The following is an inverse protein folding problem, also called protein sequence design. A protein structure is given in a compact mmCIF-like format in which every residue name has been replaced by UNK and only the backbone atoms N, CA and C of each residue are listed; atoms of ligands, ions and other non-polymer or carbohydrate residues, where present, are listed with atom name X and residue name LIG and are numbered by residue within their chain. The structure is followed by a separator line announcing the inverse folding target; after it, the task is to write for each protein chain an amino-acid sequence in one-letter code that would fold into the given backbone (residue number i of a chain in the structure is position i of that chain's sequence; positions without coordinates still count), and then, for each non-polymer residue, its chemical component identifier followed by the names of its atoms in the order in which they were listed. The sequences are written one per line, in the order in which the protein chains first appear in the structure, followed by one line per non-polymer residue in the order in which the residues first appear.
data_IF_538616565772
#
_entry.id   IF_538616565772
#
_cell.length_a   1.000
_cell.length_b   1.000
_cell.length_c   1.000
_cell.angle_alpha   90.00
_cell.angle_beta   90.00
_cell.angle_gamma   90.00
#
_symmetry.space_group_name_H-M   'P 1'
#
loop_
_entity.id
_entity.type
_entity.pdbx_description
1 polymer ?
#
# COMPACT_ATOMS: atom_id res chain seq x y z
N UNK A 1 -18.50 29.90 24.78
CA UNK A 1 -17.67 28.92 23.59
C UNK A 1 -16.01 29.35 23.64
N UNK A 2 -15.24 28.21 23.23
CA UNK A 2 -14.12 28.60 22.80
C UNK A 2 -14.19 27.89 21.18
N UNK A 3 -13.49 29.66 20.80
CA UNK A 3 -13.19 29.49 19.66
C UNK A 3 -12.09 28.22 18.75
N UNK A 4 -12.37 27.66 18.28
CA UNK A 4 -11.40 26.98 17.17
C UNK A 4 -10.41 27.44 16.08
N UNK A 5 -9.55 28.19 16.33
CA UNK A 5 -8.58 28.88 15.11
C UNK A 5 -8.30 27.91 14.25
N UNK A 6 -9.18 27.58 12.99
CA UNK A 6 -8.98 27.19 11.44
C UNK A 6 -8.60 28.51 10.76
N UNK A 7 -7.72 28.03 9.73
CA UNK A 7 -7.07 29.10 8.61
C UNK A 7 -8.19 29.05 7.81
N UNK A 8 -9.58 29.35 8.09
CA UNK A 8 -10.49 29.18 7.41
C UNK A 8 -10.68 30.96 7.10
N UNK A 9 -9.39 32.17 6.55
CA UNK A 9 -9.48 33.11 6.69
C UNK A 9 -10.25 34.38 5.77
N UNK A 10 -11.02 33.49 5.10
CA UNK A 10 -12.02 34.42 3.98
C UNK A 10 -13.71 33.56 3.80
N UNK A 11 -14.21 32.81 4.91
CA UNK A 11 -15.41 32.23 4.34
C UNK A 11 -16.40 32.86 5.56
N UNK A 12 -16.07 34.02 6.12
CA UNK A 12 -16.95 34.60 7.50
C UNK A 12 -17.42 33.82 8.34
N UNK A 13 -17.10 32.36 8.48
CA UNK A 13 -17.72 31.07 9.14
C UNK A 13 -16.78 31.13 10.52
N UNK A 14 -17.45 31.27 11.67
CA UNK A 14 -16.74 30.87 12.97
C UNK A 14 -17.29 29.84 13.49
N UNK A 15 -16.36 29.07 13.99
CA UNK A 15 -16.52 27.49 14.88
C UNK A 15 -16.24 27.83 15.90
N UNK A 16 -17.25 27.49 17.27
CA UNK A 16 -16.98 27.59 18.56
C UNK A 16 -17.35 26.47 18.90
N UNK A 17 -16.68 25.68 20.23
CA UNK A 17 -17.10 24.42 20.74
C UNK A 17 -18.16 25.10 22.19
N UNK A 18 -19.75 24.43 22.35
CA UNK A 18 -20.13 25.04 23.09
C UNK A 18 -19.76 24.75 24.39
N UNK A 19 -19.88 25.70 25.55
CA UNK A 19 -19.48 24.87 26.97
C UNK A 19 -20.16 24.03 27.63
N UNK A 20 -21.41 23.64 27.07
CA UNK A 20 -21.89 22.60 28.01
C UNK A 20 -21.31 21.03 27.39
N UNK A 21 -20.69 20.90 26.23
CA UNK A 21 -19.32 19.94 26.09
C UNK A 21 -17.88 19.59 26.40
N UNK A 22 -17.70 21.02 27.14
CA UNK A 22 -16.83 21.13 27.62
C UNK A 22 -17.00 21.03 29.71
N UNK A 23 -17.70 21.08 30.20
CA UNK A 23 -17.89 21.64 31.28
C UNK A 23 -17.79 19.68 32.20
N UNK A 24 -18.41 19.02 31.47
CA UNK A 24 -18.11 17.35 31.86
C UNK A 24 -16.89 16.69 31.57
N UNK A 25 -15.83 17.75 30.83
CA UNK A 25 -14.44 17.29 30.74
C UNK A 25 -13.89 17.90 31.47
N UNK A 26 -13.98 19.02 32.11
CA UNK A 26 -13.02 20.13 32.78
C UNK A 26 -12.44 19.54 34.51
N UNK A 27 -13.55 18.15 35.18
CA UNK A 27 -12.71 17.62 36.34
C UNK A 27 -11.72 16.82 35.79
N UNK A 28 -11.35 16.01 34.65
CA UNK A 28 -10.72 15.12 34.03
C UNK A 28 -9.22 15.63 33.62
N UNK A 29 -9.47 17.05 32.89
CA UNK A 29 -8.61 18.08 32.61
C UNK A 29 -7.85 18.52 33.72
N UNK A 30 -8.82 19.03 34.81
CA UNK A 30 -8.19 19.30 36.32
C UNK A 30 -7.02 18.49 37.52
N UNK A 31 -7.40 17.09 36.64
CA UNK A 31 -6.22 15.96 37.12
C UNK A 31 -5.11 15.74 36.08
N UNK A 32 -5.25 16.52 35.03
CA UNK A 32 -4.11 16.57 34.10
C UNK A 32 -4.11 15.33 33.07
N UNK A 33 -5.48 15.05 32.89
CA UNK A 33 -5.60 13.92 32.10
C UNK A 33 -5.89 14.25 30.63
N UNK A 34 -4.86 13.44 29.87
CA UNK A 34 -4.66 14.13 28.19
C UNK A 34 -5.88 13.09 27.48
N UNK A 35 -6.84 13.87 27.48
CA UNK A 35 -8.30 13.18 26.68
C UNK A 35 -7.94 13.33 24.91
N UNK A 36 -8.16 11.85 25.11
CA UNK A 36 -7.77 11.22 23.47
C UNK A 36 -9.50 11.01 22.67
N UNK A 37 -9.54 11.30 21.53
CA UNK A 37 -10.75 10.53 21.15
C UNK A 37 -11.14 9.15 21.58
N UNK A 38 -12.21 8.80 21.18
CA UNK A 38 -12.51 7.37 21.43
C UNK A 38 -12.60 6.74 20.02
N UNK A 39 -11.87 5.81 19.79
CA UNK A 39 -11.27 4.74 18.33
C UNK A 39 -11.95 3.76 18.27
N UNK A 40 -12.82 3.15 17.50
CA UNK A 40 -14.03 1.98 17.47
C UNK A 40 -12.92 0.81 16.94
N UNK A 41 -12.63 1.23 15.20
CA UNK A 41 -11.74 0.62 14.37
C UNK A 41 -12.26 -0.54 13.84
N UNK A 42 -13.74 0.43 12.76
CA UNK A 42 -14.30 -0.32 11.93
C UNK A 42 -14.16 0.81 10.65
N UNK A 43 -14.19 0.34 9.61
CA UNK A 43 -14.42 0.93 8.39
C UNK A 43 -15.71 0.69 7.71
N UNK A 44 -16.08 1.18 6.69
CA UNK A 44 -17.33 1.22 5.97
C UNK A 44 -16.70 0.90 4.24
N UNK A 45 -17.62 0.53 3.50
CA UNK A 45 -17.11 0.34 1.98
C UNK A 45 -17.98 0.88 1.48
N UNK A 46 -18.05 2.01 0.75
CA UNK A 46 -19.44 3.30 0.66
C UNK A 46 -18.69 4.19 -0.43
N UNK A 47 -19.70 4.66 -1.34
CA UNK A 47 -19.19 5.53 -2.66
C UNK A 47 -19.38 6.54 -1.77
N UNK A 48 -20.43 6.93 -0.88
CA UNK A 48 -21.19 7.70 0.16
C UNK A 48 -20.57 7.74 1.32
N UNK A 49 -19.70 8.39 1.98
CA UNK A 49 -19.39 8.06 3.36
C UNK A 49 -20.19 9.16 4.49
N UNK A 50 -21.19 9.81 4.17
CA UNK A 50 -22.23 10.52 4.77
C UNK A 50 -23.24 9.59 5.26
N UNK A 51 -24.00 9.32 3.87
CA UNK A 51 -25.43 8.85 3.73
C UNK A 51 -25.67 7.35 3.43
N UNK A 52 -24.66 6.48 3.23
CA UNK A 52 -24.23 5.33 3.14
C UNK A 52 -24.69 4.14 4.19
N UNK A 53 -25.62 3.31 3.94
CA UNK A 53 -25.84 1.85 5.15
C UNK A 53 -24.26 2.13 6.31
N UNK A 54 -25.14 2.18 7.46
CA UNK A 54 -23.44 1.65 8.51
C UNK A 54 -23.44 0.11 8.26
N UNK A 55 -23.46 -0.17 7.09
CA UNK A 55 -22.68 -1.69 7.36
C UNK A 55 -21.08 -1.72 7.54
N UNK A 56 -20.42 -2.57 8.49
CA UNK A 56 -19.18 -3.02 9.04
C UNK A 56 -18.76 -3.69 7.72
N UNK A 57 -17.79 -3.38 7.09
CA UNK A 57 -17.16 -3.81 6.36
C UNK A 57 -15.83 -4.44 6.88
N UNK A 58 -14.91 -3.14 7.11
CA UNK A 58 -13.65 -3.60 7.56
C UNK A 58 -13.81 -3.55 9.55
N UNK A 59 -13.67 -4.56 10.15
CA UNK A 59 -13.22 -4.67 11.43
C UNK A 59 -11.61 -4.68 12.04
N UNK A 60 -10.89 -3.77 12.31
CA UNK A 60 -9.41 -3.58 12.48
C UNK A 60 -9.14 -4.68 13.44
N UNK A 61 -7.90 -5.22 13.24
CA UNK A 61 -7.30 -6.28 14.08
C UNK A 61 -6.83 -5.79 15.59
N UNK A 62 -7.45 -6.37 16.75
CA UNK A 62 -7.10 -5.95 18.28
C UNK A 62 -7.80 -4.81 18.21
N UNK A 63 -8.62 -4.06 17.66
CA UNK A 63 -9.48 -3.05 17.65
C UNK A 63 -10.24 -3.37 19.09
N UNK A 64 -10.76 -2.02 19.57
CA UNK A 64 -11.93 -2.18 20.35
C UNK A 64 -13.22 -3.14 19.79
N UNK A 65 -13.48 -2.72 18.57
CA UNK A 65 -14.34 -3.98 17.46
C UNK A 65 -14.11 -5.03 17.58
N UNK A 66 -12.94 -5.49 17.05
CA UNK A 66 -12.65 -6.60 16.88
C UNK A 66 -12.38 -7.28 18.62
N UNK A 67 -12.33 -6.69 19.40
CA UNK A 67 -12.48 -7.38 20.39
C UNK A 67 -13.51 -7.42 21.12
N UNK A 68 -14.37 -6.85 21.01
CA UNK A 68 -16.41 -6.54 21.12
C UNK A 68 -16.75 -7.82 20.36
N UNK A 69 -16.16 -8.36 19.31
CA UNK A 69 -17.05 -9.59 18.65
C UNK A 69 -17.76 -8.80 17.50
N UNK A 70 -17.45 -7.60 17.23
CA UNK A 70 -17.93 -6.61 16.09
C UNK A 70 -17.24 -7.64 14.79
N UNK A 71 -18.32 -8.24 13.48
CA UNK A 71 -18.07 -8.63 12.45
C UNK A 71 -17.52 -8.00 11.15
N UNK A 72 -17.07 -8.34 10.50
CA UNK A 72 -17.69 -7.52 8.94
C UNK A 72 -18.61 -8.24 8.41
N UNK A 73 -20.39 -7.63 7.72
CA UNK A 73 -21.23 -7.83 7.21
C UNK A 73 -22.26 -7.38 8.51
N UNK A 74 -21.94 -6.74 9.83
CA UNK A 74 -22.61 -6.07 10.87
C UNK A 74 -23.27 -4.95 10.40
N UNK A 75 -24.72 -4.82 9.96
CA UNK A 75 -25.36 -3.31 10.34
C UNK A 75 -25.64 -2.99 11.43
N UNK A 76 -25.06 -1.81 11.59
CA UNK A 76 -25.10 -1.01 13.02
C UNK A 76 -26.57 -0.35 13.18
N UNK A 77 -27.35 -0.99 14.08
CA UNK A 77 -28.42 -0.24 14.12
C UNK A 77 -28.93 0.63 15.04
N UNK A 78 -28.51 0.54 16.32
CA UNK A 78 -28.39 1.63 17.68
C UNK A 78 -27.05 1.79 17.84
N UNK A 79 -26.96 2.39 18.67
CA UNK A 79 -25.72 3.09 19.42
C UNK A 79 -26.25 3.88 20.99
N UNK A 80 -25.88 3.46 21.81
CA UNK A 80 -26.17 3.95 23.30
C UNK A 80 -27.27 4.13 23.27
N UNK A 81 -28.82 3.37 22.98
CA UNK A 81 -30.04 3.53 22.50
C UNK A 81 -30.33 4.84 21.53
N UNK A 82 -29.51 4.75 20.87
CA UNK A 82 -29.75 6.15 19.60
C UNK A 82 -29.84 4.91 18.23
N UNK A 83 -30.65 5.50 17.20
CA UNK A 83 -30.65 4.41 16.08
C UNK A 83 -30.06 5.13 15.33
N UNK A 84 -29.43 4.06 14.51
CA UNK A 84 -28.79 4.39 13.70
C UNK A 84 -28.92 4.30 12.36
N UNK A 85 -28.84 4.80 11.10
CA UNK A 85 -29.58 4.44 9.71
C UNK A 85 -28.50 4.87 8.90
N UNK A 86 -27.66 5.55 9.12
CA UNK A 86 -26.89 5.70 7.98
C UNK A 86 -25.10 6.56 9.21
N UNK A 87 -24.17 6.16 8.04
CA UNK A 87 -22.57 5.99 8.59
C UNK A 87 -22.35 7.76 9.64
N UNK A 88 -23.40 8.81 8.66
CA UNK A 88 -23.13 9.78 9.76
C UNK A 88 -23.45 9.86 11.17
N UNK A 89 -24.79 9.14 11.30
CA UNK A 89 -25.41 8.79 12.19
C UNK A 89 -24.43 8.39 13.69
N UNK A 90 -23.44 7.11 12.57
CA UNK A 90 -22.38 6.48 13.64
C UNK A 90 -21.52 7.25 14.00
N UNK A 91 -20.72 8.20 13.01
CA UNK A 91 -20.16 9.63 13.73
C UNK A 91 -20.64 10.47 14.20
N UNK A 92 -21.57 10.61 14.53
CA UNK A 92 -22.15 11.98 15.39
C UNK A 92 -22.44 11.45 16.94
N UNK A 93 -22.81 10.12 17.30
CA UNK A 93 -22.63 9.51 18.51
C UNK A 93 -21.57 9.23 18.66
N UNK A 94 -20.35 8.70 17.92
CA UNK A 94 -18.96 8.95 18.74
C UNK A 94 -18.26 9.51 18.65
N UNK A 95 -18.26 10.65 17.93
CA UNK A 95 -17.58 11.60 17.94
C UNK A 95 -17.08 12.35 19.43
N UNK A 96 -18.00 12.50 20.13
CA UNK A 96 -18.28 13.07 21.36
C UNK A 96 -16.99 12.33 22.42
N UNK A 97 -17.20 10.50 22.02
CA UNK A 97 -16.47 10.04 22.73
C UNK A 97 -15.02 9.91 23.19
N UNK A 98 -14.60 9.97 24.22
CA UNK A 98 -13.15 9.84 24.67
C UNK A 98 -12.40 8.34 24.93
N UNK A 99 -11.46 7.84 24.89
CA UNK A 99 -10.76 7.02 25.04
C UNK A 99 -11.04 6.22 26.48
N UNK A 100 -11.30 4.80 26.86
CA UNK A 100 -11.73 4.79 28.31
C UNK A 100 -13.25 4.64 27.66
N UNK A 101 -14.10 5.31 27.12
CA UNK A 101 -15.65 5.31 27.02
C UNK A 101 -15.98 4.13 27.09
N UNK A 102 -17.05 3.33 27.13
CA UNK A 102 -17.71 2.56 26.91
C UNK A 102 -18.87 2.33 25.82
N UNK A 103 -19.19 2.32 24.54
CA UNK A 103 -20.24 2.00 23.66
C UNK A 103 -21.05 0.48 23.84
N UNK A 104 -22.43 0.83 23.77
CA UNK A 104 -23.37 -0.48 23.75
C UNK A 104 -24.00 -0.40 22.10
N UNK A 105 -23.82 -1.68 21.08
CA UNK A 105 -23.85 -1.72 19.70
C UNK A 105 -24.65 -2.54 19.81
N UNK A 106 -25.79 -2.09 19.21
CA UNK A 106 -27.13 -3.31 18.59
C UNK A 106 -26.56 -3.15 17.01
N UNK A 107 -26.32 -4.48 16.61
CA UNK A 107 -26.05 -5.34 15.27
C UNK A 107 -27.23 -5.93 14.82
N UNK A 108 -27.87 -5.76 13.38
CA UNK A 108 -28.16 -7.49 12.78
C UNK A 108 -27.13 -7.70 11.96
N UNK A 109 -26.84 -9.03 12.10
CA UNK A 109 -26.15 -9.81 11.49
C UNK A 109 -26.93 -10.96 10.79
N UNK A 110 -26.61 -10.97 9.27
CA UNK A 110 -26.89 -11.75 8.31
C UNK A 110 -27.87 -13.34 8.91
N UNK A 111 -26.64 -13.91 9.85
CA UNK A 111 -26.74 -15.05 9.76
C UNK A 111 -27.79 -15.37 11.34
N UNK A 112 -27.93 -14.44 12.18
CA UNK A 112 -28.91 -13.97 13.05
C UNK A 112 -30.26 -13.33 12.99
N UNK A 113 -31.09 -14.32 13.71
CA UNK A 113 -32.29 -13.24 13.50
C UNK A 113 -32.85 -12.62 14.01
N UNK A 114 -32.19 -12.94 15.57
CA UNK A 114 -32.45 -11.64 16.68
C UNK A 114 -31.05 -10.69 16.66
N UNK A 115 -31.40 -9.35 16.67
CA UNK A 115 -30.48 -8.30 16.82
C UNK A 115 -29.66 -8.57 18.17
N UNK A 116 -27.91 -8.38 17.89
CA UNK A 116 -26.70 -8.30 18.53
C UNK A 116 -26.54 -7.27 19.85
N UNK A 117 -26.08 -7.37 20.82
CA UNK A 117 -25.82 -6.71 21.67
C UNK A 117 -24.56 -6.59 21.74
N UNK A 118 -23.75 -5.71 21.94
CA UNK A 118 -22.42 -5.59 22.22
C UNK A 118 -21.56 -4.78 22.44
N UNK A 119 -21.03 -4.92 23.60
CA UNK A 119 -19.95 -3.79 24.28
C UNK A 119 -18.55 -3.45 24.15
N UNK A 120 -18.32 -2.34 23.74
CA UNK A 120 -17.13 -2.42 23.19
C UNK A 120 -16.72 -0.81 23.83
N UNK A 121 -15.13 -1.12 24.73
CA UNK A 121 -14.38 0.28 25.66
C UNK A 121 -13.51 0.73 24.16
N UNK A 122 -13.42 1.92 24.08
CA UNK A 122 -12.83 2.90 23.02
C UNK A 122 -11.23 2.97 23.38
N UNK A 123 -11.03 3.10 22.52
CA UNK A 123 -9.18 3.28 22.61
C UNK A 123 -8.73 4.52 22.06
N UNK A 124 -7.82 5.41 22.78
CA UNK A 124 -7.18 6.65 22.42
C UNK A 124 -6.36 6.44 20.99
N UNK A 125 -5.87 5.04 20.93
CA UNK A 125 -4.95 4.73 20.07
C UNK A 125 -5.47 2.76 19.00
N UNK A 126 -5.95 3.06 18.05
CA UNK A 126 -5.94 2.06 17.14
C UNK A 126 -4.49 1.20 16.77
N UNK A 127 -4.13 -0.20 16.83
CA UNK A 127 -3.32 -0.85 16.27
C UNK A 127 -3.21 -0.24 14.56
N UNK A 128 -1.18 -0.35 14.12
CA UNK A 128 -1.34 0.49 12.69
C UNK A 128 -2.14 -0.51 11.99
N UNK A 129 -3.08 -0.33 10.77
CA UNK A 129 -3.37 -1.30 9.79
C UNK A 129 -2.08 -2.27 8.87
N UNK A 130 -1.79 -3.16 8.91
CA UNK A 130 -1.12 -3.65 7.64
C UNK A 130 -1.53 -4.49 6.76
N UNK A 131 -0.94 -4.32 5.86
CA UNK A 131 -1.31 -5.29 4.47
C UNK A 131 -1.35 -6.52 4.46
N UNK A 132 -2.49 -6.67 4.63
CA UNK A 132 -2.53 -8.45 4.50
C UNK A 132 -2.45 -9.10 3.00
N UNK A 133 -1.87 -10.66 3.03
CA UNK A 133 -1.56 -10.86 1.75
C UNK A 133 -2.01 -12.18 1.70
N UNK A 134 -1.82 -12.96 0.22
CA UNK A 134 -2.20 -14.44 0.06
C UNK A 134 -1.16 -15.27 -0.52
N UNK A 135 0.34 -13.91 -0.88
CA UNK A 135 1.41 -14.51 -1.67
C UNK A 135 1.56 -15.18 -2.80
N UNK A 136 0.97 -14.32 -4.10
CA UNK A 136 0.31 -14.65 -5.12
C UNK A 136 0.88 -13.49 -6.55
N UNK A 137 1.64 -13.60 -6.96
CA UNK A 137 1.94 -13.30 -8.03
C UNK A 137 1.13 -13.50 -9.20
N UNK A 138 0.47 -12.59 -10.06
CA UNK A 138 -0.69 -12.83 -10.85
C UNK A 138 0.44 -12.29 -12.13
N UNK A 139 -0.15 -13.60 -13.58
CA UNK A 139 0.34 -13.31 -14.56
C UNK A 139 -0.07 -11.71 -15.43
N UNK A 140 0.11 -10.89 -16.16
CA UNK A 140 -0.01 -10.06 -16.51
C UNK A 140 -0.23 -9.77 -17.67
N UNK A 141 -1.38 -9.39 -18.45
CA UNK A 141 -1.27 -9.57 -19.55
C UNK A 141 -1.18 -8.37 -20.14
N UNK A 142 -0.73 -8.84 -21.82
CA UNK A 142 -1.03 -6.89 -22.74
C UNK A 142 -2.45 -6.60 -23.22
N UNK A 143 -2.22 -5.30 -22.56
CA UNK A 143 -3.22 -4.50 -23.32
C UNK A 143 -4.25 -4.84 -24.25
N UNK A 144 -3.77 -5.42 -25.55
CA UNK A 144 -4.18 -5.72 -26.78
C UNK A 144 -4.25 -7.24 -27.23
N UNK A 145 -4.22 -8.06 -26.13
CA UNK A 145 -4.44 -9.57 -26.87
C UNK A 145 -5.53 -9.51 -27.48
N UNK A 146 -5.50 -9.45 -28.88
CA UNK A 146 -6.75 -9.84 -29.39
C UNK A 146 -7.44 -11.64 -29.22
N UNK A 147 -6.65 -11.95 -28.52
CA UNK A 147 -7.06 -13.60 -28.24
C UNK A 147 -8.42 -13.14 -26.90
N UNK A 148 -9.06 -13.22 -27.14
CA UNK A 148 -10.48 -13.37 -26.49
C UNK A 148 -9.47 -14.40 -24.70
N UNK A 149 -8.90 -13.60 -23.80
CA UNK A 149 -8.55 -14.81 -22.85
C UNK A 149 -10.55 -15.18 -23.00
N UNK A 150 -10.19 -16.82 -23.21
CA UNK A 150 -11.55 -16.72 -22.41
C UNK A 150 -11.38 -17.28 -20.98
N UNK A 151 -10.26 -17.19 -20.31
CA UNK A 151 -10.30 -17.69 -18.75
C UNK A 151 -10.61 -16.32 -18.11
N UNK A 152 -11.78 -15.89 -17.41
CA UNK A 152 -11.88 -15.15 -16.56
C UNK A 152 -11.70 -15.28 -15.46
N UNK A 153 -10.48 -14.83 -14.89
CA UNK A 153 -10.50 -14.68 -13.15
C UNK A 153 -8.42 -14.29 -13.77
N UNK A 154 -8.34 -14.55 -12.49
CA UNK A 154 -6.31 -14.32 -12.07
C UNK A 154 -5.94 -15.47 -12.08
N UNK A 155 -4.81 -15.25 -13.22
CA UNK A 155 -4.14 -16.60 -13.44
C UNK A 155 -2.69 -16.28 -12.31
N UNK A 156 -2.69 -17.74 -12.02
CA UNK A 156 -1.13 -17.24 -10.72
C UNK A 156 -0.09 -17.80 -11.62
N UNK A 157 1.35 -16.75 -11.69
CA UNK A 157 1.91 -16.93 -11.79
C UNK A 157 3.05 -17.68 -11.06
N UNK A 158 3.42 -17.20 -9.73
CA UNK A 158 3.93 -17.80 -8.77
C UNK A 158 3.49 -17.47 -7.44
N UNK A 159 3.97 -18.16 -6.59
CA UNK A 159 3.56 -18.03 -5.23
C UNK A 159 4.65 -18.12 -4.62
N UNK A 160 4.33 -17.18 -3.36
CA UNK A 160 5.48 -16.32 -2.34
C UNK A 160 5.91 -17.67 -1.43
N UNK A 161 7.28 -17.92 -1.06
CA UNK A 161 7.66 -19.20 -0.40
C UNK A 161 6.80 -19.46 0.72
N UNK A 162 6.42 -20.00 1.95
CA UNK A 162 5.69 -19.99 2.86
C UNK A 162 4.64 -18.83 3.05
N UNK A 163 4.63 -18.74 1.94
CA UNK A 163 3.14 -17.88 1.97
C UNK A 163 1.83 -18.90 2.03
N UNK A 164 0.53 -18.01 2.67
CA UNK A 164 -0.85 -18.31 2.88
C UNK A 164 -1.16 -19.30 1.47
N UNK A 165 -0.78 -19.23 0.03
CA UNK A 165 -1.10 -19.56 -0.94
C UNK A 165 -0.62 -20.56 -1.28
N UNK A 166 0.72 -20.56 -1.00
CA UNK A 166 1.53 -21.82 -0.91
C UNK A 166 1.02 -22.67 -0.15
N UNK A 167 1.22 -22.65 1.19
CA UNK A 167 0.52 -23.66 2.46
C UNK A 167 -0.80 -24.33 2.14
N UNK A 168 -1.73 -23.41 1.26
CA UNK A 168 -2.91 -23.96 0.30
C UNK A 168 -3.08 -24.50 -0.47
N UNK A 169 -2.21 -24.98 -1.08
CA UNK A 169 -1.33 -25.97 -2.37
C UNK A 169 -1.90 -24.61 -3.11
N UNK A 170 -2.01 -23.56 -3.68
CA UNK A 170 -2.45 -23.11 -4.74
C UNK A 170 -0.76 -22.78 -5.69
N UNK A 171 -1.22 -23.84 -6.67
CA UNK A 171 0.59 -23.02 -7.47
C UNK A 171 0.30 -22.63 -9.07
N UNK A 172 1.36 -22.23 -9.80
CA UNK A 172 1.42 -21.39 -11.00
C UNK A 172 0.53 -22.32 -12.25
N UNK A 173 -0.58 -21.31 -13.14
CA UNK A 173 -1.35 -21.94 -13.50
C UNK A 173 -2.90 -22.14 -13.30
N UNK A 174 -3.00 -22.27 -11.69
CA UNK A 174 -4.22 -22.14 -11.01
C UNK A 174 -5.06 -20.62 -11.58
N UNK A 175 -6.12 -20.92 -11.33
CA UNK A 175 -6.85 -19.62 -12.11
C UNK A 175 -7.80 -19.31 -10.81
N UNK A 176 -8.04 -18.03 -10.10
CA UNK A 176 -8.36 -17.69 -9.33
C UNK A 176 -9.67 -17.19 -10.15
N UNK A 177 -11.03 -17.63 -9.66
CA UNK A 177 -12.36 -17.41 -10.65
C UNK A 177 -13.35 -16.49 -9.78
N UNK A 178 -12.98 -16.51 -8.24
CA UNK A 178 -13.93 -16.59 -7.26
C UNK A 178 -13.36 -16.25 -5.76
N UNK A 179 -13.73 -15.28 -5.22
CA UNK A 179 -13.24 -15.21 -3.39
C UNK A 179 -14.45 -14.74 -2.51
N UNK A 180 -14.29 -14.83 -1.50
CA UNK A 180 -15.25 -14.59 -0.48
C UNK A 180 -13.94 -14.22 0.98
N UNK A 181 -14.77 -13.40 1.56
CA UNK A 181 -14.66 -13.50 3.09
C UNK A 181 -15.14 -14.55 3.72
N UNK A 182 -14.73 -15.10 4.67
CA UNK A 182 -15.42 -15.94 5.89
C UNK A 182 -15.90 -15.15 7.00
N UNK A 183 -16.82 -14.39 6.79
CA UNK A 183 -17.00 -14.20 8.52
C UNK A 183 -18.59 -15.47 8.72
N UNK A 184 -18.03 -15.89 9.42
CA UNK A 184 -18.48 -17.34 9.97
C UNK A 184 -19.80 -17.98 9.49
N UNK A 185 -20.51 -17.81 7.99
CA UNK A 185 -21.17 -18.37 7.71
C UNK A 185 -20.63 -20.07 7.28
N UNK A 186 -21.49 -20.49 7.32
CA UNK A 186 -21.57 -21.85 6.48
C UNK A 186 -20.58 -21.94 5.12
N UNK A 187 -19.66 -22.64 5.12
CA UNK A 187 -18.52 -22.12 4.03
C UNK A 187 -19.49 -23.03 2.84
N UNK A 188 -20.48 -24.14 2.91
CA UNK A 188 -20.65 -24.45 2.31
C UNK A 188 -22.04 -23.65 0.97
N UNK A 189 -22.44 -22.30 1.13
CA UNK A 189 -23.77 -21.67 1.00
C UNK A 189 -22.77 -20.18 1.35
N UNK A 190 -21.30 -19.98 1.47
CA UNK A 190 -20.93 -18.46 1.09
C UNK A 190 -20.89 -18.21 -0.39
N UNK A 191 -21.33 -16.95 -0.59
CA UNK A 191 -21.77 -16.42 -1.57
C UNK A 191 -19.97 -16.23 -2.17
N UNK A 192 -19.85 -16.44 -3.57
CA UNK A 192 -18.32 -16.20 -3.93
C UNK A 192 -18.23 -15.40 -4.94
N UNK A 193 -18.09 -13.62 -4.72
CA UNK A 193 -17.64 -12.91 -5.88
C UNK A 193 -16.84 -13.36 -7.16
N UNK A 194 -17.72 -13.21 -8.08
CA UNK A 194 -16.30 -13.49 -9.31
C UNK A 194 -15.36 -12.38 -9.39
N UNK A 195 -14.69 -13.06 -9.60
CA UNK A 195 -13.15 -12.26 -9.72
C UNK A 195 -12.39 -12.27 -10.66
N UNK A 196 -12.59 -11.56 -11.92
CA UNK A 196 -12.72 -11.05 -13.84
C UNK A 196 -10.52 -10.29 -13.17
N UNK A 197 -10.77 -9.99 -12.38
CA UNK A 197 -8.99 -9.26 -12.71
C UNK A 197 -8.06 -9.03 -11.52
N UNK A 198 -7.10 -8.93 -11.53
CA UNK A 198 -6.24 -8.65 -10.41
C UNK A 198 -6.51 -7.56 -9.87
N UNK A 199 -6.90 -6.48 -9.66
CA UNK A 199 -7.20 -5.16 -9.25
C UNK A 199 -8.66 -5.79 -8.52
N UNK A 200 -9.54 -5.97 -8.75
CA UNK A 200 -10.74 -6.65 -7.84
C UNK A 200 -10.24 -7.69 -7.45
N UNK A 201 -9.11 -8.71 -6.84
CA UNK A 201 -8.52 -9.31 -6.36
C UNK A 201 -7.68 -8.46 -4.97
N UNK A 202 -6.95 -7.51 -5.57
CA UNK A 202 -6.79 -7.00 -4.50
C UNK A 202 -7.30 -5.71 -3.76
N UNK A 203 -8.24 -5.55 -4.53
CA UNK A 203 -9.23 -4.57 -3.83
C UNK A 203 -10.25 -5.10 -2.49
N UNK A 204 -10.42 -6.75 -2.90
CA UNK A 204 -10.80 -7.48 -1.82
C UNK A 204 -9.94 -7.70 -0.75
N UNK A 205 -8.59 -7.88 -0.90
CA UNK A 205 -7.90 -8.32 -0.36
C UNK A 205 -7.10 -6.61 0.66
N UNK A 206 -6.95 -5.84 -0.10
CA UNK A 206 -6.22 -4.48 0.49
C UNK A 206 -7.68 -4.09 1.68
N UNK A 207 -8.84 -4.73 2.08
CA UNK A 207 -10.04 -4.42 2.94
C UNK A 207 -10.06 -5.12 4.18
N UNK A 208 -8.59 -6.42 3.69
CA UNK A 208 -8.49 -7.50 4.85
C UNK A 208 -7.63 -6.73 6.27
N UNK A 209 -8.01 -7.72 7.47
CA UNK A 209 -6.70 -7.08 8.14
C UNK A 209 -5.89 -8.99 8.23
N UNK A 210 -4.51 -8.88 8.70
CA UNK A 210 -3.52 -10.08 8.97
C UNK A 210 -4.71 -11.32 9.58
N UNK A 211 -4.54 -12.56 9.28
CA UNK A 211 -5.37 -13.36 9.99
C UNK A 211 -7.04 -13.59 9.28
N UNK A 212 -7.36 -12.76 8.36
CA UNK A 212 -8.31 -12.90 7.91
C UNK A 212 -8.75 -14.44 6.96
N UNK A 213 -9.64 -14.94 7.16
CA UNK A 213 -9.88 -16.02 6.37
C UNK A 213 -10.80 -15.44 5.07
N UNK A 214 -10.16 -16.27 3.95
CA UNK A 214 -10.87 -16.39 2.59
C UNK A 214 -10.96 -17.36 1.94
N UNK A 215 -11.80 -17.52 1.39
CA UNK A 215 -12.69 -18.93 0.21
C UNK A 215 -12.15 -18.03 -1.39
N UNK A 216 -11.50 -19.09 -2.11
CA UNK A 216 -11.40 -19.10 -3.52
C UNK A 216 -11.37 -20.21 -3.91
N UNK A 217 -12.30 -20.07 -4.92
CA UNK A 217 -12.93 -20.57 -6.40
C UNK A 217 -11.24 -20.85 -6.83
N UNK A 218 -11.03 -21.85 -7.34
CA UNK A 218 -9.96 -22.44 -8.07
C UNK A 218 -9.86 -22.64 -9.13
N UNK A 219 -9.60 -22.60 -10.22
CA UNK A 219 -9.84 -23.71 -11.27
C UNK A 219 -8.36 -23.96 -11.83
N UNK A 220 -7.95 -25.05 -12.73
CA UNK A 220 -7.14 -25.56 -13.03
C UNK A 220 -7.70 -26.46 -14.69
N UNK A 221 -6.71 -26.62 -15.72
CA UNK A 221 -7.08 -27.08 -16.73
C UNK A 221 -8.00 -28.96 -16.59
N UNK A 222 -7.77 -29.56 -15.30
CA UNK A 222 -9.18 -30.52 -15.01
C UNK A 222 -10.07 -30.44 -14.33
N UNK A 223 -10.01 -29.20 -12.99
CA UNK A 223 -10.69 -29.54 -11.93
C UNK A 223 -10.72 -27.37 -11.58
N UNK A 224 -12.28 -28.09 -10.59
CA UNK A 224 -12.61 -26.34 -9.91
C UNK A 224 -12.55 -26.74 -8.78
N UNK A 225 -12.28 -26.38 -7.66
CA UNK A 225 -12.15 -26.51 -6.15
C UNK A 225 -12.23 -25.48 -5.55
N UNK A 226 -12.49 -24.93 -4.37
CA UNK A 226 -12.86 -24.22 -3.06
C UNK A 226 -11.32 -24.54 -2.71
N UNK A 227 -10.96 -23.47 -2.31
CA UNK A 227 -9.86 -23.11 -1.17
C UNK A 227 -9.75 -22.27 0.13
N UNK A 228 -9.35 -22.69 1.27
CA UNK A 228 -9.73 -21.69 2.49
C UNK A 228 -8.38 -21.31 2.76
N UNK A 229 -8.31 -19.97 2.42
CA UNK A 229 -6.77 -19.54 2.80
C UNK A 229 -6.40 -18.25 4.12
N UNK A 230 -6.21 -18.64 5.13
CA UNK A 230 -5.79 -17.52 5.93
C UNK A 230 -4.97 -16.58 5.67
N UNK A 231 -5.01 -15.29 5.71
CA UNK A 231 -4.32 -14.31 4.98
C UNK A 231 -3.06 -14.10 5.95
N UNK A 232 -2.10 -13.56 5.06
CA UNK A 232 -0.60 -13.35 6.53
C UNK A 232 -0.45 -11.98 6.89
N UNK A 233 0.53 -11.19 7.40
CA UNK A 233 1.16 -10.44 7.04
C UNK A 233 1.63 -10.06 5.65
N UNK A 234 1.91 -9.02 4.68
CA UNK A 234 3.00 -8.57 4.00
C UNK A 234 4.46 -8.77 4.52
N UNK A 235 5.22 -9.24 3.49
CA UNK A 235 6.85 -9.64 4.35
C UNK A 235 7.07 -8.11 4.72
N UNK A 236 8.17 -8.02 5.64
CA UNK A 236 8.99 -6.95 6.05
C UNK A 236 10.10 -7.26 4.60
N UNK A 237 10.93 -8.41 4.26
CA UNK A 237 12.04 -8.88 3.72
C UNK A 237 11.98 -8.77 2.56
N UNK A 238 11.98 -8.84 0.92
CA UNK A 238 12.16 -9.35 -0.35
C UNK A 238 12.44 -10.68 0.08
N UNK A 239 12.07 -11.34 -1.11
CA UNK A 239 12.50 -12.65 -1.61
C UNK A 239 13.51 -12.76 -2.52
N UNK A 240 14.50 -13.42 -2.32
CA UNK A 240 14.86 -13.81 -4.03
C UNK A 240 15.07 -14.84 -4.63
N UNK A 241 13.81 -15.42 -4.10
CA UNK A 241 13.04 -16.29 -5.61
C UNK A 241 11.66 -15.53 -6.39
N UNK A 242 11.69 -14.10 -5.89
CA UNK A 242 10.78 -13.76 -7.17
C UNK A 242 11.25 -14.06 -8.67
N UNK A 243 10.50 -14.80 -9.35
CA UNK A 243 11.05 -15.31 -11.21
C UNK A 243 10.81 -14.19 -11.31
N UNK A 244 11.63 -14.08 -12.61
CA UNK A 244 11.50 -13.08 -13.96
C UNK A 244 10.01 -13.12 -14.37
N UNK A 245 10.10 -12.12 -15.10
CA UNK A 245 8.86 -11.65 -15.66
C UNK A 245 8.22 -12.56 -16.83
N UNK A 246 9.51 -12.89 -17.53
CA UNK A 246 9.04 -13.88 -18.56
C UNK A 246 10.11 -14.71 -18.98
N UNK A 247 10.50 -15.66 -18.45
CA UNK A 247 11.45 -16.61 -18.41
C UNK A 247 11.66 -17.42 -19.68
N UNK A 248 10.54 -17.33 -20.15
CA UNK A 248 10.70 -18.16 -21.71
C UNK A 248 10.57 -16.86 -22.38
N UNK A 249 10.86 -15.55 -22.50
CA UNK A 249 10.63 -14.81 -23.76
C UNK A 249 12.20 -14.44 -24.13
N UNK A 250 12.68 -15.16 -25.18
CA UNK A 250 13.51 -15.15 -25.69
C UNK A 250 13.84 -14.23 -26.91
N UNK A 251 12.85 -13.47 -27.02
CA UNK A 251 12.58 -12.22 -28.24
C UNK A 251 12.45 -11.22 -27.89
N UNK A 252 12.79 -10.99 -26.86
CA UNK A 252 12.00 -9.51 -26.38
C UNK A 252 13.38 -8.38 -26.53
N UNK A 253 13.17 -7.61 -27.28
CA UNK A 253 13.98 -6.24 -27.78
C UNK A 253 14.83 -6.10 -26.68
N UNK A 254 15.67 -5.14 -26.61
CA UNK A 254 16.82 -4.83 -25.47
C UNK A 254 16.14 -3.33 -25.52
N UNK A 255 16.25 -3.39 -23.93
CA UNK A 255 15.71 -1.97 -23.15
C UNK A 255 16.24 -0.82 -23.77
N UNK A 256 15.26 -0.06 -24.04
CA UNK A 256 15.84 1.46 -25.12
C UNK A 256 16.41 2.65 -23.70
N UNK A 257 16.96 3.48 -24.39
CA UNK A 257 16.79 4.68 -23.52
C UNK A 257 16.21 5.88 -24.11
N UNK A 258 15.42 6.41 -23.61
CA UNK A 258 14.82 7.45 -24.23
C UNK A 258 14.51 8.68 -23.04
N UNK A 259 14.79 9.71 -23.81
CA UNK A 259 14.69 11.08 -23.42
C UNK A 259 13.23 11.39 -23.29
N UNK A 260 13.01 12.10 -22.04
CA UNK A 260 11.44 12.42 -21.65
C UNK A 260 11.30 13.52 -21.57
N UNK A 261 11.09 14.76 -22.63
CA UNK A 261 11.03 16.07 -22.34
C UNK A 261 9.77 16.35 -21.92
N UNK A 262 10.16 17.22 -20.96
CA UNK A 262 9.05 17.79 -20.12
C UNK A 262 8.69 19.48 -20.84
N UNK A 263 7.13 19.70 -21.08
CA UNK A 263 7.22 21.04 -20.94
C UNK A 263 7.17 22.04 -19.76
N UNK A 264 7.97 22.89 -20.07
CA UNK A 264 8.43 24.49 -19.41
C UNK A 264 9.41 23.52 -18.44
N UNK A 265 10.68 22.49 -18.66
CA UNK A 265 11.72 22.34 -18.21
C UNK A 265 12.81 22.01 -19.31
N UNK A 266 13.76 23.12 -18.93
CA UNK A 266 14.91 22.76 -19.37
C UNK A 266 15.43 21.26 -19.74
N UNK A 267 15.79 20.83 -18.85
CA UNK A 267 16.59 19.79 -18.86
C UNK A 267 16.11 18.68 -18.77
N UNK A 268 16.00 17.41 -19.79
CA UNK A 268 14.83 16.44 -19.50
C UNK A 268 15.16 15.28 -18.62
N UNK A 269 14.19 14.58 -18.68
CA UNK A 269 14.33 13.01 -17.75
C UNK A 269 14.88 12.06 -18.49
N UNK A 270 15.55 11.15 -17.92
CA UNK A 270 15.39 10.09 -19.05
C UNK A 270 14.41 8.81 -18.46
N UNK A 271 14.61 7.17 -19.04
CA UNK A 271 14.27 6.37 -18.96
C UNK A 271 14.82 5.38 -19.78
N UNK A 272 15.22 3.67 -19.13
CA UNK A 272 15.70 3.06 -19.49
C UNK A 272 14.38 1.99 -19.48
N UNK A 273 13.78 1.53 -21.05
CA UNK A 273 12.17 0.94 -20.59
C UNK A 273 12.35 -0.73 -21.73
N UNK A 274 12.01 -1.20 -20.86
CA UNK A 274 12.24 -2.58 -20.97
C UNK A 274 11.34 -2.51 -22.43
N UNK A 275 10.16 -2.85 -23.45
CA UNK A 275 10.05 -2.35 -24.67
C UNK A 275 8.85 -1.91 -24.59
N UNK A 276 8.81 -1.18 -25.62
CA UNK A 276 8.16 -0.04 -26.17
C UNK A 276 6.50 -0.66 -26.52
N UNK A 277 4.92 -0.14 -26.53
CA UNK A 277 4.22 -0.56 -26.99
C UNK A 277 3.35 -1.43 -26.88
N UNK A 278 3.29 -2.89 -27.47
CA UNK A 278 2.55 -3.54 -26.72
C UNK A 278 2.32 -4.61 -25.70
N UNK A 279 3.42 -4.87 -24.70
CA UNK A 279 3.71 -6.02 -24.01
C UNK A 279 3.13 -5.49 -22.88
N UNK A 280 3.30 -6.39 -22.00
CA UNK A 280 2.64 -6.11 -20.69
C UNK A 280 2.80 -4.91 -19.93
N UNK A 281 1.99 -4.25 -19.24
CA UNK A 281 2.32 -3.58 -17.84
C UNK A 281 3.97 -3.24 -17.11
N UNK A 282 4.82 -2.16 -17.60
CA UNK A 282 6.35 -2.42 -16.43
C UNK A 282 5.58 -1.78 -15.66
N UNK A 283 6.73 -2.63 -14.46
CA UNK A 283 6.91 -1.68 -13.01
C UNK A 283 7.40 -0.04 -13.13
N UNK A 284 7.71 0.50 -12.65
CA UNK A 284 8.31 1.61 -12.28
C UNK A 284 9.46 1.66 -11.17
N UNK A 285 10.21 1.88 -11.32
CA UNK A 285 12.06 2.58 -10.63
C UNK A 285 12.10 3.88 -10.24
N UNK A 286 11.82 5.20 -9.88
CA UNK A 286 12.21 6.76 -9.84
C UNK A 286 13.72 6.19 -9.38
N UNK A 287 14.63 6.58 -9.80
CA UNK A 287 16.01 6.70 -9.20
C UNK A 287 16.70 7.59 -8.81
N UNK A 288 17.16 7.97 -8.00
CA UNK A 288 17.45 9.58 -7.34
C UNK A 288 19.22 9.13 -7.00
N UNK A 289 20.49 9.48 -7.92
CA UNK A 289 21.19 9.57 -7.58
C UNK A 289 22.04 11.22 -6.72
N UNK A 290 22.92 11.27 -6.23
CA UNK A 290 23.32 12.24 -5.72
C UNK A 290 23.14 13.61 -7.26
N UNK A 291 22.58 15.15 -6.47
CA UNK A 291 22.57 15.37 -6.99
C UNK A 291 23.53 16.62 -8.24
N UNK A 292 23.50 15.91 -9.26
CA UNK A 292 23.79 16.41 -10.40
C UNK A 292 24.16 17.54 -11.68
N UNK A 293 22.90 18.28 -11.43
CA UNK A 293 22.00 19.05 -12.44
C UNK A 293 21.65 18.04 -13.63
N UNK A 294 22.41 18.74 -14.41
CA UNK A 294 21.62 18.36 -15.78
C UNK A 294 22.63 16.91 -16.35
N UNK A 295 21.73 15.72 -16.88
CA UNK A 295 22.06 14.45 -17.29
C UNK A 295 22.46 14.46 -19.08
N UNK A 296 23.69 14.20 -18.94
CA UNK A 296 24.17 14.27 -20.44
C UNK A 296 23.64 12.72 -20.75
N UNK A 297 23.10 12.42 -21.92
CA UNK A 297 23.37 11.27 -22.89
C UNK A 297 24.16 9.81 -23.04
N UNK A 298 25.36 10.61 -22.84
CA UNK A 298 27.21 9.37 -22.47
C UNK A 298 26.64 9.19 -21.13
N UNK A 299 26.70 9.89 -20.09
CA UNK A 299 26.43 9.52 -18.80
C UNK A 299 25.67 8.69 -18.48
N UNK A 300 23.97 8.84 -19.38
CA UNK A 300 23.04 8.03 -18.79
C UNK A 300 23.42 6.93 -19.45
N UNK A 301 23.72 6.68 -20.50
CA UNK A 301 24.18 5.39 -21.21
C UNK A 301 25.12 4.17 -20.17
N UNK A 302 26.31 4.84 -19.96
CA UNK A 302 27.16 4.55 -19.14
C UNK A 302 26.69 4.06 -17.90
N UNK A 303 25.90 4.65 -17.36
CA UNK A 303 25.33 4.46 -15.84
C UNK A 303 24.68 3.80 -16.14
N UNK A 304 23.08 3.55 -17.20
CA UNK A 304 22.22 2.24 -17.24
C UNK A 304 23.00 1.20 -18.07
N UNK A 305 24.20 0.76 -18.01
CA UNK A 305 24.72 -0.08 -18.33
C UNK A 305 24.57 -1.45 -17.47
N UNK A 306 24.45 -1.56 -16.15
CA UNK A 306 24.69 -2.24 -15.61
C UNK A 306 22.90 -2.76 -15.39
N UNK A 307 21.75 -1.87 -15.76
CA UNK A 307 20.20 -1.74 -15.31
C UNK A 307 20.25 -2.63 -16.87
N UNK A 308 20.52 -2.80 -17.83
CA UNK A 308 19.97 -3.49 -18.93
C UNK A 308 19.37 -4.49 -18.34
N UNK A 309 20.10 -5.64 -17.91
CA UNK A 309 19.72 -7.27 -17.70
C UNK A 309 18.54 -6.64 -16.69
N UNK A 310 18.40 -6.56 -15.40
CA UNK A 310 17.68 -6.02 -14.67
C UNK A 310 16.10 -6.04 -15.24
N UNK A 311 16.30 -4.70 -15.97
CA UNK A 311 14.90 -3.77 -16.26
C UNK A 311 14.58 -4.98 -17.56
N UNK A 312 15.38 -5.80 -18.36
CA UNK A 312 14.47 -6.74 -18.83
C UNK A 312 13.87 -8.05 -18.97
N UNK A 313 14.68 -8.36 -17.43
CA UNK A 313 14.34 -9.75 -16.34
C UNK A 313 12.90 -9.43 -15.90
N UNK A 314 12.92 -8.60 -15.21
CA UNK A 314 11.78 -8.05 -14.08
C UNK A 314 10.90 -7.13 -15.09
N UNK A 315 10.84 -6.93 -15.99
CA UNK A 315 10.19 -6.09 -16.78
C UNK A 315 9.99 -4.52 -15.93
N UNK A 316 10.77 -4.06 -15.43
CA UNK A 316 10.88 -2.08 -14.74
C UNK A 316 11.46 -1.68 -15.55
N UNK A 317 10.58 -0.28 -15.62
CA UNK A 317 11.26 1.71 -16.25
C UNK A 317 11.81 1.67 -15.41
N UNK A 318 13.37 2.24 -15.58
CA UNK A 318 14.25 3.25 -14.58
C UNK A 318 14.23 4.51 -15.22
N UNK A 319 13.79 5.00 -14.20
CA UNK A 319 13.67 6.57 -14.14
C UNK A 319 14.91 7.17 -13.84
N UNK A 320 15.37 8.09 -14.63
CA UNK A 320 16.95 8.97 -13.43
C UNK A 320 15.55 10.82 -13.97
N UNK A 321 16.24 11.25 -12.78
CA UNK A 321 15.51 12.76 -13.14
C UNK A 321 16.53 13.43 -12.69
N UNK A 322 17.12 14.30 -13.76
CA UNK A 322 17.96 15.57 -12.91
C UNK A 322 17.57 16.02 -11.86
N UNK A 323 18.45 16.64 -10.66
CA UNK A 323 18.01 17.77 -9.89
C UNK A 323 18.39 18.88 -10.99
N UNK A 324 17.94 20.39 -9.92
CA UNK A 324 17.76 21.57 -10.48
C UNK A 324 19.25 22.17 -10.53
N UNK A 325 19.60 22.04 -9.12
CA UNK A 325 21.27 22.03 -8.92
C UNK A 325 22.03 21.18 -8.50
N UNK A 326 22.82 21.12 -9.06
CA UNK A 326 24.17 20.05 -9.09
C UNK A 326 24.58 19.99 -7.52
N UNK A 327 24.22 20.66 -6.06
CA UNK A 327 24.95 21.00 -4.94
C UNK A 327 23.69 20.09 -4.13
N UNK A 328 22.28 19.97 -4.59
CA UNK A 328 21.25 19.75 -3.59
C UNK A 328 20.08 19.42 -4.13
N UNK A 329 18.79 18.56 -3.57
CA UNK A 329 17.83 18.40 -4.37
C UNK A 329 16.75 19.15 -3.66
N UNK A 330 15.97 19.58 -4.05
CA UNK A 330 15.20 20.97 -4.44
C UNK A 330 13.52 20.71 -4.08
N UNK A 331 12.67 21.19 -3.63
CA UNK A 331 11.78 20.53 -3.88
C UNK A 331 11.19 21.09 -5.01
N UNK A 332 11.62 22.15 -5.96
CA UNK A 332 10.89 22.05 -7.11
C UNK A 332 11.10 20.64 -7.72
N UNK A 333 11.76 19.62 -7.39
CA UNK A 333 11.86 18.67 -7.89
C UNK A 333 11.03 17.92 -7.45
N UNK A 334 10.61 17.70 -6.87
CA UNK A 334 8.90 16.65 -6.84
C UNK A 334 7.81 17.39 -7.88
N UNK A 335 8.26 18.36 -8.34
CA UNK A 335 6.79 18.33 -9.25
C UNK A 335 7.35 18.37 -10.63
N UNK A 336 8.52 18.10 -11.36
CA UNK A 336 9.68 17.77 -12.59
C UNK A 336 9.07 16.13 -12.28
N UNK A 337 9.58 15.29 -10.64
CA UNK A 337 9.04 14.21 -10.59
C UNK A 337 7.93 13.61 -11.45
N UNK A 338 6.88 14.09 -10.67
CA UNK A 338 5.69 13.98 -11.41
C UNK A 338 5.12 14.21 -12.96
N UNK A 339 5.80 15.22 -13.28
CA UNK A 339 5.57 15.04 -14.73
C UNK A 339 6.31 14.49 -15.48
N UNK A 340 7.49 14.36 -14.85
CA UNK A 340 8.20 12.55 -15.95
C UNK A 340 7.81 11.28 -15.56
N UNK A 341 6.75 11.29 -14.47
CA UNK A 341 5.75 9.53 -14.45
C UNK A 341 4.94 9.92 -15.44
N UNK A 342 4.26 11.16 -15.49
CA UNK A 342 3.17 11.32 -16.85
C UNK A 342 3.74 11.64 -18.31
N UNK A 343 5.37 11.67 -18.56
CA UNK A 343 5.55 11.72 -19.70
C UNK A 343 6.00 10.15 -20.27
N UNK A 344 6.67 9.28 -19.00
CA UNK A 344 7.07 7.72 -18.88
C UNK A 344 5.48 7.20 -19.66
N UNK A 345 4.59 7.83 -19.07
CA UNK A 345 3.00 6.49 -18.79
C UNK A 345 2.43 6.96 -20.57
N UNK A 346 3.01 8.37 -21.18
CA UNK A 346 2.60 7.93 -22.26
C UNK A 346 4.20 7.20 -23.70
N UNK A 347 4.94 7.16 -23.32
CA UNK A 347 5.72 6.13 -23.81
C UNK A 347 5.85 4.38 -23.61
N UNK A 348 5.17 4.05 -22.36
CA UNK A 348 5.03 2.88 -21.68
C UNK A 348 3.71 2.54 -20.57
N UNK A 349 3.13 1.96 -21.13
CA UNK A 349 1.95 1.12 -20.31
C UNK A 349 2.85 1.06 -18.62
N UNK A 350 2.20 1.49 -17.53
CA UNK A 350 2.19 1.64 -16.19
C UNK A 350 1.91 0.62 -15.44
N UNK A 351 2.59 -0.11 -14.76
CA UNK A 351 1.39 -1.29 -13.76
C UNK A 351 1.28 -0.01 -12.04
N UNK A 352 0.35 0.15 -11.63
CA UNK A 352 0.03 0.87 -10.82
C UNK A 352 0.89 0.50 -9.13
N UNK A 353 0.70 -1.05 -9.43
CA UNK A 353 1.02 -1.59 -8.43
C UNK A 353 2.31 -1.53 -8.06
N UNK A 354 3.09 -1.62 -9.00
CA UNK A 354 4.82 -1.69 -8.94
C UNK A 354 5.39 -0.17 -9.24
N UNK A 355 5.11 0.83 -8.40
CA UNK A 355 5.85 1.85 -8.38
C UNK A 355 6.73 2.07 -7.66
N UNK A 356 8.04 2.28 -7.62
CA UNK A 356 9.00 2.94 -6.54
C UNK A 356 9.74 3.68 -6.61
N UNK A 357 9.86 4.41 -5.52
CA UNK A 357 11.41 4.99 -5.66
C UNK A 357 12.58 4.70 -5.11
N UNK A 358 13.97 5.30 -5.37
CA UNK A 358 14.74 4.64 -5.14
C UNK A 358 15.80 5.62 -5.06
N UNK A 359 17.13 5.29 -4.21
CA UNK A 359 18.05 7.12 -4.37
C UNK A 359 18.82 6.61 -3.38
N UNK A 360 20.44 6.90 -3.83
CA UNK A 360 21.90 7.14 -2.99
C UNK A 360 22.13 8.23 -1.94
N UNK A 361 22.06 8.37 -0.66
CA UNK A 361 22.71 9.32 0.48
C UNK A 361 22.08 10.29 -0.44
N UNK A 362 22.17 11.83 -0.35
CA UNK A 362 21.06 12.61 -0.56
C UNK A 362 19.86 12.37 -1.28
N UNK A 363 20.01 11.57 -2.52
CA UNK A 363 18.94 10.97 -3.26
C UNK A 363 17.98 9.94 -2.60
N UNK A 364 18.43 9.15 -1.62
CA UNK A 364 17.68 7.92 -0.85
C UNK A 364 17.17 9.63 0.13
N UNK A 365 17.45 10.11 0.90
CA UNK A 365 16.57 11.11 1.81
C UNK A 365 15.42 11.35 0.55
N UNK A 366 15.44 11.92 -0.68
CA UNK A 366 15.16 12.72 -1.74
C UNK A 366 14.01 11.94 -2.07
N UNK A 367 14.12 10.10 -2.59
CA UNK A 367 13.22 9.25 -2.26
C UNK A 367 12.07 9.42 -1.82
N UNK A 368 12.92 9.33 -0.32
CA UNK A 368 11.53 9.12 0.73
C UNK A 368 10.40 10.70 0.42
N UNK A 369 11.00 11.96 0.35
CA UNK A 369 10.29 12.49 0.34
C UNK A 369 9.37 12.81 -1.00
N UNK A 370 9.93 12.45 -1.92
CA UNK A 370 8.92 12.04 -3.32
C UNK A 370 8.20 10.78 -2.71
N UNK A 371 8.13 9.82 -2.71
CA UNK A 371 7.31 8.79 -1.84
C UNK A 371 6.57 9.57 -0.98
N UNK A 372 6.31 10.50 -0.50
CA UNK A 372 5.61 10.84 0.54
C UNK A 372 4.67 12.29 -0.08
N UNK A 373 5.24 12.43 -1.04
CA UNK A 373 4.73 13.15 -2.27
C UNK A 373 3.46 13.43 -2.97
N UNK A 374 3.62 11.42 -4.12
CA UNK A 374 2.99 10.70 -4.11
C UNK A 374 2.59 9.71 -3.83
N UNK A 375 1.62 9.66 -2.45
CA UNK A 375 1.85 8.76 -1.54
C UNK A 375 0.60 7.62 -1.86
N UNK A 376 0.08 8.22 -2.70
CA UNK A 376 -1.40 7.14 -3.51
C UNK A 376 -0.84 6.39 -4.36
N UNK A 377 0.59 6.88 -5.02
CA UNK A 377 1.25 5.71 -6.18
C UNK A 377 2.30 5.05 -5.97
N UNK A 378 3.09 5.87 -5.16
CA UNK A 378 4.33 4.85 -4.46
C UNK A 378 3.98 3.82 -3.69
N UNK A 379 4.47 2.78 -4.04
CA UNK A 379 4.23 0.95 -3.48
C UNK A 379 5.44 0.86 -2.51
N UNK A 380 6.59 1.43 -2.87
CA UNK A 380 7.80 1.05 -2.52
C UNK A 380 8.95 2.16 -2.28
N UNK A 381 9.82 2.38 -1.53
CA UNK A 381 10.93 3.18 -0.92
C UNK A 381 12.19 2.54 -0.94
N UNK A 382 13.23 2.83 -1.54
CA UNK A 382 14.19 1.99 -1.11
C UNK A 382 15.01 3.29 -0.65
N UNK A 383 15.46 3.26 0.27
CA UNK A 383 16.78 4.63 0.89
C UNK A 383 18.44 3.86 1.37
N UNK A 384 19.04 4.16 0.40
CA UNK A 384 20.65 3.47 0.28
C UNK A 384 21.51 4.46 0.67
N UNK A 385 21.85 3.99 1.47
CA UNK A 385 23.36 4.86 2.51
C UNK A 385 22.52 6.29 3.06
N UNK A 386 21.28 5.90 3.26
CA UNK A 386 20.63 7.33 3.31
C UNK A 386 19.11 6.94 4.46
N UNK A 387 19.11 7.74 5.30
CA UNK A 387 17.53 7.78 6.91
C UNK A 387 16.73 9.25 5.85
N UNK A 388 15.86 9.04 6.66
CA UNK A 388 14.74 9.78 6.36
C UNK A 388 14.41 11.02 7.70
N UNK A 389 14.41 12.48 7.00
CA UNK A 389 14.70 13.69 7.63
C UNK A 389 14.36 13.30 9.35
N UNK A 390 14.67 13.88 9.94
CA UNK A 390 14.51 13.75 11.70
C UNK A 390 13.38 13.96 11.64
N UNK A 391 12.62 15.54 11.66
CA UNK A 391 12.00 15.72 11.70
C UNK A 391 10.55 15.31 10.97
N UNK A 392 10.76 14.58 10.04
CA UNK A 392 9.36 13.57 9.43
C UNK A 392 7.97 13.24 10.02
N UNK A 393 6.93 13.33 9.99
CA UNK A 393 5.71 13.00 10.08
C UNK A 393 5.50 11.96 9.55
N UNK A 394 6.15 10.73 10.21
CA UNK A 394 5.37 9.26 9.43
C UNK A 394 3.89 9.23 9.89
N UNK A 395 3.20 8.94 8.33
CA UNK A 395 1.96 8.69 8.28
C UNK A 395 1.71 7.05 8.56
N UNK A 396 0.63 6.43 9.21
CA UNK A 396 0.16 5.51 9.48
C UNK A 396 0.03 4.78 8.28
N UNK A 397 0.57 3.41 7.82
CA UNK A 397 -0.46 2.93 6.65
C UNK A 397 -1.72 2.81 6.76
N UNK A 398 -2.28 2.71 5.52
CA UNK A 398 -3.58 2.39 5.38
C UNK A 398 -3.73 2.16 3.80
N UNK A 399 -5.06 1.25 3.61
CA UNK A 399 -5.31 0.82 2.03
C UNK A 399 -4.88 1.67 1.26
N UNK A 400 -4.95 2.66 0.51
CA UNK A 400 -4.52 3.09 -0.44
C UNK A 400 -2.79 4.25 -0.04
N UNK A 401 -2.18 3.86 0.97
CA UNK A 401 -1.35 4.53 1.56
C UNK A 401 -0.59 3.77 1.94
N UNK A 402 0.20 2.39 1.00
CA UNK A 402 0.54 1.49 1.44
C UNK A 402 2.08 1.80 1.00
N UNK A 403 3.45 1.41 1.53
CA UNK A 403 4.75 1.38 0.88
C UNK A 403 5.33 -0.18 1.74
N UNK A 404 6.08 -0.66 1.06
CA UNK A 404 7.10 -1.63 1.34
C UNK A 404 8.60 -0.42 1.22
N UNK A 405 8.91 -0.56 3.02
CA UNK A 405 10.44 0.57 2.74
C UNK A 405 11.39 -0.30 3.04
N UNK A 406 12.66 -0.37 2.28
CA UNK A 406 13.75 -0.82 2.46
C UNK A 406 15.00 0.15 3.11
N UNK A 407 15.67 -0.14 3.57
CA UNK A 407 17.10 0.65 3.85
C UNK A 407 18.12 -0.68 3.59
N UNK A 408 18.82 0.38 2.17
CA UNK A 408 20.18 -0.45 1.24
C UNK A 408 21.33 -0.30 2.03
N UNK A 409 22.12 -0.94 2.05
CA UNK A 409 23.79 -0.83 2.92
C UNK A 409 24.99 -1.28 1.49
N UNK A 410 25.60 -0.12 1.10
CA UNK A 410 26.50 -0.77 0.00
C UNK A 410 27.92 -1.10 0.62
N UNK A 411 28.12 -1.23 2.01
CA UNK A 411 29.39 -1.24 2.39
C UNK A 411 28.97 -2.50 3.52
N UNK A 412 30.08 -3.44 3.77
CA UNK A 412 29.99 -4.55 4.91
C UNK A 412 29.88 -4.38 6.35
N UNK A 413 31.08 -3.31 6.76
CA UNK A 413 31.74 -2.18 7.56
C UNK A 413 30.72 -1.71 8.57
N UNK A 414 29.38 -1.45 8.43
CA UNK A 414 28.53 -0.71 9.28
C UNK A 414 28.11 -2.20 9.74
N UNK A 415 28.11 -3.70 9.64
CA UNK A 415 26.93 -4.70 9.68
C UNK A 415 27.78 -5.13 11.28
N UNK A 416 29.20 -5.20 10.76
CA UNK A 416 30.20 -5.83 12.22
C UNK A 416 30.25 -4.73 13.04
N UNK A 417 30.04 -3.71 13.18
CA UNK A 417 29.91 -2.95 14.76
C UNK A 417 28.52 -2.87 15.23
N UNK A 418 27.47 -3.11 15.40
CA UNK A 418 26.12 -3.16 15.80
C UNK A 418 25.11 -2.18 16.18
N UNK A 419 25.72 -1.33 15.24
CA UNK A 419 25.32 0.13 15.33
C UNK A 419 24.54 0.25 14.33
N UNK A 420 23.81 -0.52 13.72
CA UNK A 420 22.76 0.03 12.69
C UNK A 420 21.77 1.44 12.92
N UNK A 421 22.63 2.63 11.76
CA UNK A 421 22.22 3.76 12.04
C UNK A 421 20.62 4.15 11.68
N UNK A 422 19.89 3.19 11.45
CA UNK A 422 18.83 3.28 10.88
C UNK A 422 17.86 2.52 11.66
N UNK A 423 17.76 1.83 12.82
CA UNK A 423 16.92 0.65 13.78
C UNK A 423 15.91 1.89 14.49
N UNK A 424 16.28 3.06 14.86
CA UNK A 424 15.41 3.91 15.36
C UNK A 424 14.59 4.36 14.81
N UNK A 425 14.43 4.40 12.77
CA UNK A 425 13.99 4.65 11.91
C UNK A 425 12.96 3.56 12.01
N UNK A 426 13.61 2.21 11.77
CA UNK A 426 12.76 0.88 11.10
C UNK A 426 12.19 0.87 11.94
N UNK A 427 11.90 0.89 13.29
CA UNK A 427 10.96 0.95 14.59
C UNK A 427 10.54 1.72 14.21
N UNK A 428 10.38 2.91 14.20
CA UNK A 428 9.15 3.97 14.04
C UNK A 428 8.26 4.16 12.96
N UNK A 429 8.64 3.42 11.70
CA UNK A 429 7.99 3.00 10.63
C UNK A 429 7.48 1.74 10.51
N UNK A 430 8.01 0.43 11.38
CA UNK A 430 7.63 -0.40 11.85
C UNK A 430 6.03 -0.60 12.73
N UNK A 431 5.96 0.62 13.60
CA UNK A 431 4.80 1.20 14.60
C UNK A 431 3.97 2.08 13.98
N UNK A 432 4.28 2.51 12.31
CA UNK A 432 3.06 2.95 11.99
C UNK A 432 2.41 2.21 10.96
N UNK A 433 2.98 0.68 10.85
CA UNK A 433 2.39 -0.49 9.95
C UNK A 433 2.74 -0.66 8.22
N UNK A 434 4.18 0.11 8.38
CA UNK A 434 4.64 -0.08 7.19
C UNK A 434 5.49 -1.35 7.62
N UNK A 435 5.63 -2.23 6.31
CA UNK A 435 7.12 -3.21 6.18
C UNK A 435 8.07 -2.63 5.76
N UNK A 436 8.80 -2.80 6.81
CA UNK A 436 10.45 -2.24 7.05
C UNK A 436 11.32 -3.57 6.59
N UNK A 437 12.29 -3.52 5.55
CA UNK A 437 13.20 -4.45 5.77
C UNK A 437 14.48 -3.68 5.43
N UNK A 438 15.84 -4.88 5.51
CA UNK A 438 16.75 -3.95 4.84
C UNK A 438 17.41 -5.14 3.59
N UNK A 439 18.46 -4.28 2.79
CA UNK A 439 19.21 -4.92 1.59
C UNK A 439 20.73 -4.68 1.76
N UNK A 440 21.37 -5.90 1.29
CA UNK A 440 22.99 -5.54 0.84
C UNK A 440 23.00 -5.11 -0.29
N UNK A 441 23.90 -4.08 -0.82
CA UNK A 441 23.82 -3.91 -2.29
C UNK A 441 24.62 -3.50 -2.89
N UNK A 442 26.04 -4.81 -2.90
CA UNK A 442 27.57 -4.37 -2.85
C UNK A 442 28.30 -3.95 -3.99
N UNK A 443 27.17 -3.88 -5.18
CA UNK A 443 28.08 -3.26 -6.40
C UNK A 443 26.61 -3.03 -7.37
N UNK A 444 27.38 -2.54 -8.53
CA UNK A 444 25.97 -1.68 -9.15
C UNK A 444 25.10 -3.09 -10.01
N UNK A 445 25.54 -4.12 -10.18
CA UNK A 445 24.84 -4.88 -11.31
C UNK A 445 23.61 -5.61 -10.42
N UNK A 446 24.53 -5.65 -8.98
CA UNK A 446 23.55 -6.69 -7.47
C UNK A 446 22.12 -5.78 -7.38
N UNK A 447 22.86 -4.09 -7.67
CA UNK A 447 21.97 -3.05 -6.81
C UNK A 447 20.48 -3.22 -8.25
N UNK A 448 21.25 -2.97 -9.27
CA UNK A 448 19.90 -3.20 -10.58
C UNK A 448 19.10 -4.43 -10.33
N UNK A 449 19.68 -5.25 -10.24
CA UNK A 449 19.01 -7.02 -9.88
C UNK A 449 18.21 -7.06 -8.88
N UNK A 450 18.29 -6.88 -7.58
CA UNK A 450 17.76 -6.35 -6.17
C UNK A 450 16.64 -5.48 -6.29
N UNK A 451 16.84 -4.46 -6.85
CA UNK A 451 15.94 -3.09 -7.03
C UNK A 451 14.63 -3.44 -7.87
N UNK A 452 14.98 -4.27 -9.36
CA UNK A 452 14.01 -4.44 -10.01
C UNK A 452 13.13 -5.78 -9.27
N UNK A 453 14.18 -6.93 -9.33
CA UNK A 453 13.34 -8.11 -8.24
C UNK A 453 12.58 -7.37 -7.18
N UNK A 454 12.79 -6.64 -6.32
CA UNK A 454 11.84 -5.96 -5.48
C UNK A 454 10.50 -5.26 -6.11
N UNK A 455 10.89 -4.57 -7.24
CA UNK A 455 9.82 -3.67 -7.31
C UNK A 455 8.88 -4.57 -8.39
N UNK A 456 9.18 -5.78 -8.49
CA UNK A 456 8.29 -7.19 -9.28
C UNK A 456 7.42 -7.92 -7.97
N UNK A 457 8.27 -8.00 -6.97
CA UNK A 457 7.38 -8.39 -5.86
C UNK A 457 6.72 -7.04 -5.21
N UNK A 458 6.17 -6.28 -5.60
CA UNK A 458 5.57 -5.24 -4.82
C UNK A 458 4.24 -5.30 -5.31
N UNK A 459 4.00 -5.76 -6.87
CA UNK A 459 2.72 -6.60 -6.90
C UNK A 459 2.10 -7.86 -6.69
N UNK A 460 3.03 -8.25 -5.87
CA UNK A 460 2.09 -9.65 -4.75
C UNK A 460 1.35 -9.26 -4.11
N UNK A 461 0.05 -10.17 -4.81
CA UNK A 461 -1.51 -10.32 -3.52
C UNK A 461 -1.87 -10.99 -2.73
#
# INVERSE_FOLDING_TARGET
GMSTGTELYDSGVGFAIPMYDIIPLIPRLKKGEMLKPGLLGIGYSTTDPINGRPLVEIVRTGSPAAKSGLKSGDLITQINGQSIQRIADVRHVLTPKLAGDAVEIIVQRPEKKAPLSIRAVLTGKLPPWKRSMLGIAPVRQPSKSNVKSTEEGVVVRWTWPNSPAEKAGIQPQDVITGAAIVSQANEENLPLRSITSSNELAGLLGGLTTSSDVVLKIRNSKTSRKVRVTTASFPEQPSNEVPEFDPNNTGTPPPAIVKLEIPEVAEPSWALIPEQQDGPPAGVLVFFDEPSGMLSEKAVTAWTSNWREAVAQYRVALVLVPSSDSGSWRQADLERVGKTIGALAQRCKIDPTRIAFAGSKAGGTFAWLGANRFDTIARGVCLIDADIPRRTRIREASPDRFRWVLFGTTTTENKENGNQPFQKTMKRLREAGLPVGEISLENEKERASKLCQWVEALGVL
#
